data_IF_860187069339
#
_entry.id   IF_860187069339
#
_cell.length_a   1.000
_cell.length_b   1.000
_cell.length_c   1.000
_cell.angle_alpha   90.00
_cell.angle_beta   90.00
_cell.angle_gamma   90.00
#
_symmetry.space_group_name_H-M   'P 1'
#
loop_
_entity.id
_entity.type
_entity.pdbx_description
1 polymer ?
#
# COMPACT_ATOMS: atom_id res chain seq x y z
N UNK A 1 37.33 -52.96 46.21
CA UNK A 1 36.94 -51.38 45.92
C UNK A 1 36.66 -50.96 44.69
N UNK A 2 35.10 -51.11 44.43
CA UNK A 2 34.98 -51.02 42.93
C UNK A 2 34.04 -49.77 42.43
N UNK A 3 34.64 -48.82 41.96
CA UNK A 3 34.56 -47.50 42.01
C UNK A 3 33.92 -47.47 40.26
N UNK A 4 32.72 -47.68 40.07
CA UNK A 4 32.29 -47.33 38.19
C UNK A 4 32.63 -45.84 37.77
N UNK A 5 33.16 -46.50 36.55
CA UNK A 5 33.60 -45.28 35.72
C UNK A 5 32.33 -44.53 35.14
N UNK A 6 31.30 -44.60 34.95
CA UNK A 6 30.51 -44.78 33.62
C UNK A 6 29.69 -43.64 33.56
N UNK A 7 30.65 -42.58 34.02
CA UNK A 7 30.27 -40.97 33.77
C UNK A 7 30.59 -40.33 32.64
N UNK A 8 29.39 -40.16 31.29
CA UNK A 8 29.35 -39.50 30.75
C UNK A 8 28.93 -38.03 30.34
N UNK A 9 30.13 -37.42 30.31
CA UNK A 9 29.74 -35.80 30.19
C UNK A 9 28.81 -35.11 29.62
N UNK A 10 28.41 -34.48 30.42
CA UNK A 10 26.67 -34.12 29.51
C UNK A 10 27.48 -32.93 28.77
N UNK A 11 26.97 -33.01 27.14
CA UNK A 11 28.01 -32.05 26.07
C UNK A 11 27.38 -30.36 26.19
N UNK A 12 27.95 -29.65 26.35
CA UNK A 12 27.09 -28.32 26.58
C UNK A 12 26.74 -27.62 25.11
N UNK A 13 26.03 -26.56 25.41
CA UNK A 13 24.96 -26.40 23.73
C UNK A 13 25.63 -25.63 23.27
N UNK A 14 27.01 -25.03 23.75
CA UNK A 14 28.22 -25.02 22.31
C UNK A 14 29.13 -25.97 21.76
N UNK A 15 29.06 -27.00 22.14
CA UNK A 15 29.46 -28.35 21.89
C UNK A 15 28.49 -28.84 20.91
N UNK A 16 27.13 -28.92 21.16
CA UNK A 16 26.27 -29.55 20.15
C UNK A 16 26.11 -28.04 18.96
N UNK A 17 26.88 -27.30 18.72
CA UNK A 17 26.53 -26.06 17.99
C UNK A 17 28.05 -26.74 16.96
N UNK A 18 29.04 -27.12 17.54
CA UNK A 18 30.09 -27.41 16.65
C UNK A 18 29.49 -28.75 15.99
N UNK A 19 29.61 -29.87 16.23
CA UNK A 19 28.92 -30.79 15.58
C UNK A 19 28.21 -31.20 14.51
N UNK A 20 27.25 -30.11 14.33
CA UNK A 20 26.43 -29.59 13.16
C UNK A 20 27.34 -29.05 11.88
N UNK A 21 29.06 -28.08 11.72
CA UNK A 21 29.70 -27.91 11.19
C UNK A 21 29.80 -29.44 10.60
N UNK A 22 29.97 -30.11 11.12
CA UNK A 22 31.07 -31.43 10.83
C UNK A 22 30.10 -32.20 10.02
N UNK A 23 28.80 -32.31 9.61
CA UNK A 23 28.19 -33.68 9.23
C UNK A 23 28.11 -32.92 7.66
N UNK A 24 29.04 -33.48 7.29
CA UNK A 24 29.23 -32.99 5.63
C UNK A 24 28.02 -32.77 4.63
N UNK A 25 27.36 -32.10 5.12
CA UNK A 25 25.98 -31.89 4.12
C UNK A 25 26.57 -31.08 3.06
N UNK A 26 26.43 -31.46 2.12
CA UNK A 26 26.84 -31.03 0.39
C UNK A 26 26.29 -29.69 0.31
N UNK A 27 26.99 -28.53 0.44
CA UNK A 27 26.79 -27.65 0.26
C UNK A 27 25.79 -27.35 -1.58
N UNK A 28 24.35 -27.37 -1.26
CA UNK A 28 23.86 -27.22 -2.49
C UNK A 28 23.55 -26.35 -2.75
N UNK A 29 24.15 -25.07 -3.53
CA UNK A 29 23.72 -23.65 -3.98
C UNK A 29 22.56 -23.80 -5.20
N UNK A 30 21.38 -23.56 -4.73
CA UNK A 30 20.33 -23.21 -5.29
C UNK A 30 19.98 -21.46 -5.84
N UNK A 31 20.93 -21.60 -7.40
CA UNK A 31 21.29 -20.62 -7.64
C UNK A 31 20.02 -20.33 -8.70
N UNK A 32 19.07 -19.12 -8.45
CA UNK A 32 17.48 -18.98 -9.41
C UNK A 32 17.92 -18.27 -10.38
N UNK A 33 18.04 -18.47 -11.52
CA UNK A 33 18.66 -18.22 -12.74
C UNK A 33 16.70 -17.67 -13.31
N UNK A 34 16.30 -16.33 -13.13
CA UNK A 34 15.32 -15.43 -13.92
C UNK A 34 14.90 -15.96 -15.25
N UNK A 35 13.26 -16.13 -15.49
CA UNK A 35 13.07 -16.86 -16.38
C UNK A 35 13.56 -15.92 -17.83
N UNK A 36 14.37 -15.94 -18.86
CA UNK A 36 14.46 -14.99 -19.66
C UNK A 36 12.89 -15.28 -20.28
N UNK A 37 12.20 -14.22 -21.07
CA UNK A 37 11.27 -13.68 -22.18
C UNK A 37 11.51 -14.78 -23.10
N UNK A 38 11.31 -15.92 -23.26
CA UNK A 38 11.50 -16.47 -24.70
C UNK A 38 11.60 -18.01 -25.00
N UNK A 39 11.98 -18.45 -23.66
CA UNK A 39 12.53 -20.39 -23.92
C UNK A 39 11.05 -21.40 -23.72
N UNK A 40 9.93 -21.07 -24.00
CA UNK A 40 8.92 -22.17 -24.32
C UNK A 40 9.20 -23.55 -24.22
N UNK A 41 9.70 -24.92 -23.47
CA UNK A 41 9.83 -25.86 -23.84
C UNK A 41 8.66 -26.53 -23.34
N UNK A 42 8.16 -27.57 -23.93
CA UNK A 42 7.16 -27.83 -23.34
C UNK A 42 7.42 -29.22 -22.45
N UNK A 43 6.26 -29.83 -21.86
CA UNK A 43 6.26 -31.42 -21.78
C UNK A 43 4.67 -31.19 -20.62
N UNK A 44 3.43 -31.88 -21.30
CA UNK A 44 2.70 -32.73 -20.72
C UNK A 44 2.06 -32.66 -19.10
N UNK A 45 1.02 -32.36 -19.05
CA UNK A 45 -0.38 -32.47 -19.75
C UNK A 45 -1.83 -32.89 -18.91
N UNK A 46 -2.85 -32.66 -19.11
CA UNK A 46 -4.04 -33.35 -18.69
C UNK A 46 -5.06 -32.15 -18.80
N UNK A 47 -5.71 -32.12 -19.69
CA UNK A 47 -7.17 -32.42 -20.18
C UNK A 47 -8.30 -32.10 -19.18
N UNK A 48 -9.30 -31.59 -20.23
CA UNK A 48 -10.62 -31.25 -20.51
C UNK A 48 -11.16 -30.15 -20.01
N UNK A 49 -12.67 -28.90 -20.03
CA UNK A 49 -12.88 -29.35 -21.69
C UNK A 49 -13.40 -27.92 -21.98
N UNK A 50 -13.88 -27.82 -23.16
CA UNK A 50 -14.10 -26.64 -24.09
C UNK A 50 -15.44 -26.07 -23.83
N UNK A 51 -15.47 -24.16 -23.95
CA UNK A 51 -16.80 -23.39 -24.44
C UNK A 51 -16.37 -22.91 -25.01
N UNK A 52 -16.77 -22.75 -26.50
CA UNK A 52 -16.64 -21.91 -27.44
C UNK A 52 -17.24 -20.36 -28.06
N UNK A 53 -16.53 -19.63 -27.43
CA UNK A 53 -16.85 -18.37 -28.13
C UNK A 53 -15.77 -17.14 -27.76
N UNK A 54 -15.17 -17.16 -28.32
CA UNK A 54 -14.42 -16.20 -29.46
C UNK A 54 -12.58 -16.37 -30.03
N UNK A 55 -12.41 -15.94 -31.19
CA UNK A 55 -11.08 -16.20 -31.31
C UNK A 55 -10.79 -14.40 -31.11
N UNK A 56 -9.32 -14.05 -30.37
CA UNK A 56 -9.01 -12.89 -30.27
C UNK A 56 -7.38 -13.83 -30.45
N UNK A 57 -7.25 -13.72 -31.91
CA UNK A 57 -5.55 -13.85 -32.19
C UNK A 57 -4.58 -13.25 -31.55
N UNK A 58 -3.37 -13.81 -30.67
CA UNK A 58 -2.16 -13.31 -30.42
C UNK A 58 -1.94 -13.23 -32.11
N UNK A 59 -1.86 -12.05 -32.26
CA UNK A 59 -1.28 -11.14 -33.18
C UNK A 59 0.52 -11.34 -32.85
N UNK A 60 1.20 -11.97 -33.46
CA UNK A 60 2.58 -11.90 -33.49
C UNK A 60 3.10 -10.44 -33.65
N UNK A 61 3.92 -9.97 -32.99
CA UNK A 61 4.63 -8.54 -33.15
C UNK A 61 5.51 -8.82 -34.75
N UNK A 62 4.52 -8.84 -35.53
CA UNK A 62 5.09 -8.31 -36.97
C UNK A 62 5.80 -6.46 -36.32
N UNK A 63 6.79 -6.50 -36.73
CA UNK A 63 7.72 -5.22 -37.01
C UNK A 63 7.07 -4.60 -37.92
N UNK A 64 5.89 -4.03 -38.46
CA UNK A 64 5.34 -3.09 -39.82
C UNK A 64 6.27 -1.92 -39.33
N UNK A 65 6.85 -1.35 -40.83
CA UNK A 65 7.88 -0.13 -41.26
C UNK A 65 6.46 0.87 -40.40
N UNK A 66 7.19 1.91 -39.78
CA UNK A 66 5.82 3.06 -39.24
C UNK A 66 5.25 4.05 -39.82
N UNK A 67 4.36 3.64 -40.59
CA UNK A 67 2.99 4.20 -40.80
C UNK A 67 3.01 5.45 -39.41
N UNK A 68 3.24 6.39 -39.55
CA UNK A 68 3.43 7.60 -38.93
C UNK A 68 1.99 8.01 -37.99
N UNK A 69 1.03 6.86 -37.73
CA UNK A 69 -0.40 7.27 -37.32
C UNK A 69 -0.18 7.22 -36.15
N UNK A 70 -0.84 8.05 -35.61
CA UNK A 70 -1.04 8.54 -33.68
C UNK A 70 -1.94 7.71 -33.60
N UNK A 71 -1.63 6.64 -32.84
CA UNK A 71 -2.33 5.73 -31.80
C UNK A 71 -2.71 6.60 -30.75
N UNK A 72 -3.70 7.02 -29.85
CA UNK A 72 -4.02 7.45 -28.75
C UNK A 72 -3.69 6.59 -27.80
N UNK A 73 -3.95 5.26 -28.01
CA UNK A 73 -3.85 4.69 -27.11
C UNK A 73 -2.33 4.41 -26.38
N UNK A 74 -1.76 3.98 -27.71
CA UNK A 74 -0.37 4.18 -27.79
C UNK A 74 0.29 5.06 -27.10
N UNK A 75 -0.26 6.47 -27.45
CA UNK A 75 0.33 7.78 -26.54
C UNK A 75 -0.18 8.20 -25.66
N UNK A 76 -1.55 7.16 -24.87
CA UNK A 76 -1.81 7.61 -23.58
C UNK A 76 -0.99 6.48 -22.40
N UNK A 77 -0.36 5.19 -23.46
CA UNK A 77 0.43 4.22 -22.35
C UNK A 77 1.47 4.97 -21.91
N UNK A 78 2.12 5.57 -23.80
CA UNK A 78 3.57 6.19 -23.10
C UNK A 78 3.54 7.55 -22.28
N UNK A 79 2.34 8.15 -22.08
CA UNK A 79 1.93 9.11 -20.89
C UNK A 79 2.34 8.78 -19.61
N UNK A 80 1.61 7.46 -19.51
CA UNK A 80 1.81 6.87 -18.16
C UNK A 80 2.98 6.33 -18.24
N UNK A 81 3.32 5.81 -18.87
CA UNK A 81 5.18 5.54 -19.15
C UNK A 81 6.18 6.39 -18.42
N UNK A 82 5.56 7.76 -19.11
CA UNK A 82 6.55 8.76 -18.38
C UNK A 82 6.65 8.96 -17.28
N UNK A 83 5.18 9.38 -16.99
CA UNK A 83 4.46 9.75 -15.57
C UNK A 83 5.53 9.02 -14.61
N UNK A 84 5.42 7.59 -14.98
CA UNK A 84 5.97 6.31 -14.01
C UNK A 84 7.71 6.40 -14.40
N UNK A 85 8.11 6.76 -15.54
CA UNK A 85 9.76 6.46 -15.13
C UNK A 85 10.32 7.85 -15.14
N UNK A 86 9.44 8.98 -15.19
CA UNK A 86 10.27 10.07 -14.61
C UNK A 86 10.20 10.64 -13.14
N UNK A 87 9.68 9.52 -12.19
CA UNK A 87 9.67 9.59 -11.20
C UNK A 87 11.40 8.64 -10.84
N UNK A 88 12.30 10.29 -11.23
CA UNK A 88 13.92 9.91 -10.97
C UNK A 88 14.49 9.62 -9.42
N UNK A 89 13.42 8.73 -8.55
CA UNK A 89 14.28 8.68 -7.40
C UNK A 89 13.75 6.87 -7.34
N UNK A 90 14.60 5.71 -7.38
CA UNK A 90 14.83 3.92 -6.88
C UNK A 90 13.99 4.11 -5.68
N UNK A 91 14.28 5.21 -4.91
CA UNK A 91 12.99 5.15 -3.43
C UNK A 91 11.95 5.32 -3.66
N UNK A 92 11.00 6.08 -4.74
CA UNK A 92 9.98 6.11 -5.37
C UNK A 92 9.34 5.07 -5.86
N UNK A 93 9.70 4.34 -6.35
CA UNK A 93 9.25 3.19 -7.44
C UNK A 93 8.70 2.11 -6.34
N UNK A 94 9.45 1.63 -5.38
CA UNK A 94 9.18 0.91 -4.33
C UNK A 94 8.26 1.46 -3.74
N UNK A 95 7.89 2.55 -3.11
CA UNK A 95 6.75 3.48 -2.87
C UNK A 95 5.42 2.90 -3.68
N UNK A 96 5.61 3.34 -4.86
CA UNK A 96 4.41 3.07 -5.56
C UNK A 96 4.01 1.73 -5.54
N UNK A 97 5.00 0.85 -6.02
CA UNK A 97 4.29 -0.69 -6.05
C UNK A 97 4.09 -1.07 -4.73
N UNK A 98 4.37 -0.99 -3.51
CA UNK A 98 3.81 -1.01 -2.19
C UNK A 98 2.42 -0.08 -2.03
N UNK A 99 2.23 1.01 -2.40
CA UNK A 99 0.90 1.87 -2.60
C UNK A 99 -0.25 0.83 -3.35
N UNK A 100 0.23 0.49 -4.41
CA UNK A 100 -0.46 -0.16 -5.44
C UNK A 100 -1.15 -1.97 -4.67
N UNK A 101 -0.04 -2.16 -4.34
CA UNK A 101 -0.40 -3.51 -3.52
C UNK A 101 -1.42 -3.40 -2.46
N UNK A 102 -1.25 -1.94 -1.44
CA UNK A 102 -1.99 -1.92 -0.56
C UNK A 102 -3.37 -1.54 -0.95
N UNK A 103 -3.62 -0.56 -2.32
CA UNK A 103 -4.98 -0.53 -2.83
C UNK A 103 -5.62 -1.82 -3.33
N UNK A 104 -4.72 -2.94 -3.80
CA UNK A 104 -4.92 -4.22 -4.18
C UNK A 104 -5.61 -4.81 -2.95
N UNK A 105 -5.17 -4.35 -1.23
CA UNK A 105 -5.55 -5.32 -0.19
C UNK A 105 -4.28 -5.99 0.63
N UNK A 106 -3.49 -5.72 0.09
CA UNK A 106 -2.30 -6.29 0.24
C UNK A 106 -1.95 -5.64 1.82
N UNK A 107 -1.33 -6.25 3.09
CA UNK A 107 -1.14 -5.47 3.97
C UNK A 107 0.33 -4.70 4.10
N UNK A 108 0.23 -3.15 4.93
CA UNK A 108 1.09 -2.10 4.25
C UNK A 108 2.14 -2.83 5.47
N UNK A 109 3.57 -2.78 4.95
CA UNK A 109 4.42 -2.82 5.39
C UNK A 109 4.63 -2.33 7.01
N UNK A 110 5.40 -2.62 7.97
CA UNK A 110 5.29 -2.28 9.24
C UNK A 110 6.44 -0.72 9.34
N UNK A 111 6.03 -0.03 10.17
CA UNK A 111 7.21 1.20 10.33
C UNK A 111 8.07 0.86 11.15
N UNK A 112 9.38 1.35 10.86
CA UNK A 112 10.23 1.51 12.15
C UNK A 112 10.18 1.78 13.47
N UNK A 113 9.99 0.92 14.52
CA UNK A 113 9.97 1.05 15.65
C UNK A 113 10.76 2.76 16.03
N UNK A 114 9.67 3.42 16.89
CA UNK A 114 10.70 5.27 17.23
C UNK A 114 9.93 5.16 18.73
N UNK A 115 10.40 5.64 19.45
CA UNK A 115 10.33 6.48 20.64
C UNK A 115 9.17 7.08 20.87
N UNK A 116 7.76 7.00 21.70
CA UNK A 116 6.65 7.94 21.74
C UNK A 116 6.80 9.20 21.62
N UNK A 117 8.03 9.83 22.67
CA UNK A 117 8.11 11.33 22.33
C UNK A 117 8.56 11.95 21.58
N UNK A 118 9.36 11.16 20.58
CA UNK A 118 10.05 11.23 19.01
C UNK A 118 8.61 11.29 18.24
N UNK A 119 7.88 10.55 17.89
CA UNK A 119 6.81 10.01 17.15
C UNK A 119 5.72 11.17 17.21
N UNK A 120 5.62 11.87 18.77
CA UNK A 120 4.57 12.60 18.94
C UNK A 120 5.07 13.61 18.28
N UNK A 121 6.49 14.29 18.41
CA UNK A 121 7.31 15.66 18.05
C UNK A 121 7.18 15.58 16.56
N UNK A 122 7.36 14.52 15.41
CA UNK A 122 7.54 14.24 14.38
C UNK A 122 5.49 14.46 13.97
N UNK A 123 4.87 14.00 14.50
CA UNK A 123 3.68 14.26 13.49
C UNK A 123 2.92 15.90 14.21
N UNK A 124 3.63 16.12 15.13
CA UNK A 124 3.53 17.97 15.47
C UNK A 124 4.06 18.61 14.23
N UNK A 125 5.52 18.39 13.87
CA UNK A 125 6.08 19.17 13.09
C UNK A 125 5.21 18.90 11.54
N UNK A 126 4.83 17.63 11.20
CA UNK A 126 4.36 17.54 9.98
C UNK A 126 2.78 17.99 9.86
N UNK A 127 2.20 18.01 11.45
CA UNK A 127 1.07 19.14 11.27
C UNK A 127 1.25 20.41 10.58
N UNK A 128 2.21 20.68 11.28
CA UNK A 128 2.89 22.46 11.40
C UNK A 128 2.78 22.87 9.91
N UNK A 129 4.19 22.18 9.52
CA UNK A 129 3.93 22.32 8.11
C UNK A 129 2.74 22.59 6.89
N UNK A 130 2.02 21.49 7.35
CA UNK A 130 0.50 21.21 6.86
C UNK A 130 -0.29 22.55 6.89
N UNK A 131 -0.23 23.09 8.31
CA UNK A 131 -0.90 24.25 8.31
C UNK A 131 -0.44 25.44 7.98
N UNK A 132 1.26 25.43 8.08
CA UNK A 132 1.86 27.05 7.01
C UNK A 132 1.43 26.33 5.77
N UNK A 133 1.45 25.44 5.00
CA UNK A 133 1.19 25.32 3.39
C UNK A 133 -0.16 25.69 3.52
N UNK A 134 -1.33 24.87 3.94
CA UNK A 134 -2.45 25.89 3.93
C UNK A 134 -2.45 27.49 3.86
N UNK A 135 -2.00 27.70 5.49
CA UNK A 135 -1.99 29.10 4.95
C UNK A 135 -1.36 29.72 3.60
N UNK A 136 -0.23 29.24 3.62
CA UNK A 136 0.40 30.64 1.96
C UNK A 136 -0.56 29.79 1.05
N UNK A 137 -1.44 28.55 0.98
CA UNK A 137 -1.75 28.16 -0.49
C UNK A 137 -3.18 29.33 -0.06
N UNK A 138 -3.45 30.01 1.22
CA UNK A 138 -4.62 31.15 1.41
C UNK A 138 -4.59 32.10 1.35
N UNK A 139 -2.79 32.55 1.59
CA UNK A 139 -2.66 33.96 1.32
C UNK A 139 -2.89 34.74 -0.44
N UNK A 140 -2.83 33.98 -1.46
CA UNK A 140 -3.59 34.47 -2.80
C UNK A 140 -5.13 34.54 -2.34
N UNK A 141 -6.18 33.99 -1.20
CA UNK A 141 -7.36 34.38 -1.40
C UNK A 141 -8.06 35.31 -0.21
N UNK A 142 -6.98 35.58 0.52
CA UNK A 142 -7.33 36.14 1.78
C UNK A 142 -7.20 37.17 1.69
N UNK A 143 -6.28 38.26 1.36
CA UNK A 143 -5.70 39.78 1.22
C UNK A 143 -6.06 40.50 0.40
N UNK A 144 -7.22 40.50 -0.71
CA UNK A 144 -8.16 41.11 -1.51
C UNK A 144 -9.46 40.20 -2.17
N UNK A 145 -9.53 39.11 -1.62
CA UNK A 145 -10.47 38.18 -2.56
C UNK A 145 -11.32 37.23 -2.16
N UNK A 146 -12.27 37.63 -1.34
CA UNK A 146 -13.54 36.44 -0.98
C UNK A 146 -13.62 35.85 -2.17
N UNK A 147 -13.43 34.33 -2.74
CA UNK A 147 -13.91 33.56 -3.88
C UNK A 147 -14.80 34.02 -4.04
N UNK A 148 -15.06 35.11 -4.85
CA UNK A 148 -16.33 35.93 -5.15
C UNK A 148 -17.44 35.07 -6.08
N UNK A 149 -16.94 33.89 -6.42
CA UNK A 149 -17.91 32.90 -7.21
C UNK A 149 -17.90 31.79 -6.18
N UNK A 150 -19.11 31.92 -5.48
CA UNK A 150 -19.94 30.61 -5.36
C UNK A 150 -20.11 29.80 -5.56
N UNK A 151 -18.94 28.76 -6.42
CA UNK A 151 -19.11 27.70 -7.69
C UNK A 151 -19.96 26.42 -6.84
N UNK A 152 -20.33 26.21 -5.21
CA UNK A 152 -21.34 24.94 -5.02
C UNK A 152 -22.71 26.39 -5.19
N UNK A 153 -23.65 25.43 -6.22
CA UNK A 153 -25.29 26.25 -6.18
C UNK A 153 -25.77 25.77 -5.22
N UNK A 154 -26.92 26.47 -4.52
CA UNK A 154 -27.58 26.07 -3.10
C UNK A 154 -28.15 24.70 -3.42
N UNK A 155 -28.32 23.90 -4.29
CA UNK A 155 -28.59 23.07 -4.22
C UNK A 155 -27.71 21.54 -3.83
N UNK A 156 -26.41 22.08 -4.29
CA UNK A 156 -25.44 21.08 -3.55
C UNK A 156 -24.72 21.16 -2.02
N UNK A 157 -25.14 22.50 -1.66
CA UNK A 157 -24.88 22.72 -0.04
C UNK A 157 -26.57 21.91 0.93
N UNK A 158 -27.33 22.00 0.29
CA UNK A 158 -28.64 21.67 0.78
C UNK A 158 -28.47 20.29 0.84
N UNK A 159 -27.72 19.62 -0.75
CA UNK A 159 -28.22 17.79 -0.18
C UNK A 159 -26.89 17.39 0.13
N UNK A 160 -25.35 18.22 0.65
CA UNK A 160 -24.85 17.81 1.62
C UNK A 160 -25.04 17.89 3.45
N UNK A 161 -26.02 19.38 3.16
CA UNK A 161 -26.77 19.42 4.93
C UNK A 161 -27.32 18.10 5.48
N UNK A 162 -28.52 17.90 4.28
CA UNK A 162 -29.35 16.77 4.32
C UNK A 162 -28.74 15.61 4.43
N UNK A 163 -27.55 15.28 4.05
CA UNK A 163 -27.03 14.19 4.50
C UNK A 163 -25.90 13.64 5.17
N UNK A 164 -25.56 14.94 5.87
CA UNK A 164 -24.58 15.56 7.02
C UNK A 164 -25.46 16.15 8.28
N UNK A 165 -26.59 15.98 8.74
CA UNK A 165 -27.58 16.55 10.06
C UNK A 165 -26.41 15.96 10.77
N UNK A 166 -25.81 16.91 11.65
CA UNK A 166 -24.68 17.08 12.88
C UNK A 166 -25.20 15.81 13.74
N UNK A 167 -24.52 14.48 13.98
CA UNK A 167 -24.87 13.53 15.24
C UNK A 167 -25.24 14.47 15.95
N UNK A 168 -24.75 15.62 16.38
CA UNK A 168 -25.26 16.50 17.83
C UNK A 168 -26.66 16.93 18.21
N UNK A 169 -27.46 17.06 16.86
CA UNK A 169 -28.72 17.05 15.97
C UNK A 169 -29.77 16.29 16.69
N UNK A 170 -29.11 15.28 16.77
CA UNK A 170 -30.03 14.03 16.71
C UNK A 170 -30.96 14.08 18.11
N UNK A 171 -30.46 14.40 19.22
CA UNK A 171 -31.20 14.84 20.18
C UNK A 171 -32.19 15.76 20.37
N UNK A 172 -32.24 17.21 19.37
CA UNK A 172 -33.08 17.93 19.38
C UNK A 172 -34.85 17.37 19.11
N UNK A 173 -34.74 16.55 18.45
CA UNK A 173 -35.89 16.17 18.58
C UNK A 173 -36.64 14.95 19.44
N UNK A 174 -35.48 14.33 20.05
CA UNK A 174 -35.89 13.11 20.97
C UNK A 174 -36.30 14.50 22.55
N UNK A 175 -37.56 13.47 22.80
CA UNK A 175 -38.22 15.06 24.07
C UNK A 175 -37.31 14.98 25.35
N UNK A 176 -36.90 16.30 25.89
CA UNK A 176 -36.08 16.43 27.00
C UNK A 176 -36.70 15.68 28.24
N UNK A 177 -36.39 14.18 28.89
CA UNK A 177 -36.89 13.57 30.14
C UNK A 177 -36.51 14.86 31.27
N UNK A 178 -37.58 15.23 31.69
CA UNK A 178 -37.58 16.07 33.29
C UNK A 178 -37.78 14.65 34.25
N UNK A 179 -36.41 14.58 34.85
CA UNK A 179 -36.47 13.85 35.85
C UNK A 179 -37.06 14.32 37.00
N UNK A 180 -38.15 13.72 37.63
CA UNK A 180 -38.85 14.65 39.12
C UNK A 180 -37.99 13.74 40.20
N UNK A 181 -36.61 14.84 40.43
CA UNK A 181 -35.89 14.10 41.69
C UNK A 181 -36.87 14.94 42.84
N UNK A 182 -37.22 13.94 43.31
CA UNK A 182 -37.48 14.53 45.33
C UNK A 182 -36.40 14.81 46.10
N UNK A 183 -36.78 16.61 46.32
CA UNK A 183 -35.55 16.95 47.30
C UNK A 183 -35.78 16.13 48.56
N UNK A 184 -34.49 15.54 48.88
CA UNK A 184 -34.85 15.02 50.25
C UNK A 184 -34.69 15.88 51.61
N UNK A 185 -35.50 16.40 52.13
CA UNK A 185 -35.86 17.14 53.54
C UNK A 185 -35.02 16.63 54.39
#
# INVERSE_FOLDING_TARGET
MNISTDFKPVLTRAALALKKSDDSSEFKALVFQEPQPGSATNSTGTDKPEDPSKPKSTQGKTEKPADNEFDIKKARQEVLNFARSNQRTIKNKRKMEIFQLVKLGAKPPKKQYKNYKELQAERKRLKDIREDRKKFHQLGKNQAGAASVKCKSKYKQNKTEKKRAPVANISQHYGKAQPKLKEKN
#
